data_IF_537316246603
#
_entry.id   IF_537316246603
#
_cell.length_a   1.000
_cell.length_b   1.000
_cell.length_c   1.000
_cell.angle_alpha   90.00
_cell.angle_beta   90.00
_cell.angle_gamma   90.00
#
_symmetry.space_group_name_H-M   'P 1'
#
loop_
_entity.id
_entity.type
_entity.pdbx_description
1 polymer ?
#
# COMPACT_ATOMS: atom_id res chain seq x y z
N UNK A 1 4.46 -9.71 3.84
CA UNK A 1 4.13 -8.91 2.74
C UNK A 1 4.14 -9.26 1.45
N UNK A 2 5.59 -9.09 0.91
CA UNK A 2 5.75 -9.40 -0.23
C UNK A 2 5.33 -10.88 -0.56
N UNK A 3 6.27 -11.89 -0.16
CA UNK A 3 5.65 -13.10 -0.20
C UNK A 3 4.56 -13.66 -0.55
N UNK A 4 3.67 -13.03 0.71
CA UNK A 4 2.36 -13.62 0.52
C UNK A 4 1.17 -12.88 -0.86
N UNK A 5 1.94 -11.72 -1.46
CA UNK A 5 1.20 -10.95 -2.45
C UNK A 5 1.45 -11.71 -3.74
N UNK A 6 3.04 -11.99 -4.01
CA UNK A 6 3.79 -12.25 -4.82
C UNK A 6 4.71 -13.93 -5.41
N UNK A 7 4.09 -14.87 -4.40
CA UNK A 7 4.45 -16.16 -4.38
C UNK A 7 3.44 -16.58 -5.43
N UNK A 8 3.93 -17.23 -6.63
CA UNK A 8 2.84 -17.57 -7.53
C UNK A 8 2.28 -16.17 -8.39
N UNK A 9 2.24 -15.49 -8.12
CA UNK A 9 1.59 -14.24 -8.84
C UNK A 9 0.60 -13.83 -8.02
N UNK A 10 0.46 -14.44 -7.05
CA UNK A 10 -1.38 -14.54 -6.45
C UNK A 10 -2.05 -12.98 -6.25
N UNK A 11 -1.63 -11.90 -5.75
CA UNK A 11 -2.08 -10.96 -5.56
C UNK A 11 -2.48 -10.15 -7.19
N UNK A 12 -1.76 -10.16 -8.17
CA UNK A 12 -2.45 -9.79 -9.68
C UNK A 12 -2.88 -10.58 -10.13
N UNK A 13 -3.00 -12.47 -9.91
CA UNK A 13 -4.27 -12.75 -10.43
C UNK A 13 -5.61 -12.22 -9.81
N UNK A 14 -5.75 -12.56 -8.82
CA UNK A 14 -6.60 -12.17 -7.89
C UNK A 14 -7.04 -10.68 -8.00
N UNK A 15 -6.43 -9.82 -8.30
CA UNK A 15 -6.79 -8.32 -8.45
C UNK A 15 -7.79 -8.30 -9.80
N UNK A 16 -6.91 -8.76 -11.13
CA UNK A 16 -7.21 -9.01 -12.29
C UNK A 16 -9.16 -9.85 -12.18
N UNK A 17 -9.04 -10.91 -11.29
CA UNK A 17 -10.39 -11.81 -11.55
C UNK A 17 -11.17 -10.84 -10.86
N UNK A 18 -10.84 -10.43 -9.78
CA UNK A 18 -12.26 -10.43 -8.77
C UNK A 18 -12.45 -8.65 -8.86
N UNK A 19 -11.46 -8.21 -9.13
CA UNK A 19 -11.78 -6.56 -9.08
C UNK A 19 -11.48 -5.72 -10.34
N UNK A 20 -11.03 -6.46 -11.39
CA UNK A 20 -10.94 -5.83 -12.61
C UNK A 20 -11.91 -7.16 -13.79
N UNK A 21 -12.93 -7.40 -13.33
CA UNK A 21 -13.82 -8.40 -13.75
C UNK A 21 -12.86 -9.03 -15.11
N UNK A 22 -11.76 -9.68 -14.87
CA UNK A 22 -11.35 -10.80 -15.68
C UNK A 22 -10.09 -10.37 -16.29
N UNK A 23 -9.68 -8.82 -16.80
CA UNK A 23 -9.05 -8.40 -17.28
C UNK A 23 -7.69 -7.64 -17.28
N UNK A 24 -6.11 -8.14 -17.94
CA UNK A 24 -5.19 -7.59 -17.49
C UNK A 24 -5.03 -6.47 -17.03
N UNK A 25 -5.96 -5.15 -15.86
CA UNK A 25 -5.56 -4.11 -15.40
C UNK A 25 -4.29 -4.15 -14.71
N UNK A 26 -4.04 -5.09 -13.89
CA UNK A 26 -2.16 -5.09 -13.09
C UNK A 26 -1.48 -5.95 -14.16
N UNK A 27 -0.69 -5.18 -14.91
CA UNK A 27 0.36 -6.13 -15.05
C UNK A 27 1.75 -6.04 -14.50
N UNK A 28 2.28 -7.12 -14.67
CA UNK A 28 3.90 -7.63 -13.97
C UNK A 28 4.57 -6.13 -13.72
N UNK A 29 4.19 -5.10 -15.29
CA UNK A 29 5.59 -4.37 -15.27
C UNK A 29 4.47 -2.81 -14.43
N UNK A 30 3.38 -3.28 -13.42
CA UNK A 30 2.43 -1.88 -12.87
C UNK A 30 3.97 -3.13 -11.46
N UNK A 31 2.68 -4.36 -11.16
CA UNK A 31 3.38 -4.68 -10.01
C UNK A 31 4.96 -4.27 -9.30
N UNK A 32 5.74 -4.71 -10.61
CA UNK A 32 7.35 -4.63 -9.91
C UNK A 32 7.29 -2.85 -10.01
N UNK A 33 6.73 -1.58 -10.30
CA UNK A 33 6.83 -0.61 -10.84
C UNK A 33 6.27 0.20 -9.56
N UNK A 34 5.03 -0.36 -8.87
CA UNK A 34 4.54 -0.02 -7.77
C UNK A 34 5.10 -0.56 -6.46
N UNK A 35 6.08 -1.83 -6.41
CA UNK A 35 6.61 -2.58 -5.71
C UNK A 35 7.85 -1.35 -5.15
N UNK A 36 8.75 -1.49 -6.38
CA UNK A 36 9.96 -1.47 -6.01
C UNK A 36 10.66 0.29 -5.75
N UNK A 37 10.04 1.27 -6.94
CA UNK A 37 10.41 2.38 -6.47
C UNK A 37 9.38 2.89 -5.89
N UNK A 38 7.96 2.35 -6.04
CA UNK A 38 7.35 3.24 -4.65
C UNK A 38 7.08 2.88 -3.64
N UNK A 39 7.24 1.30 -3.29
CA UNK A 39 7.23 1.05 -1.77
C UNK A 39 8.41 0.90 -1.49
N UNK A 40 9.29 0.37 -1.61
CA UNK A 40 10.49 0.41 -1.00
C UNK A 40 11.09 1.77 -1.48
N UNK A 41 11.17 2.28 -2.65
CA UNK A 41 11.69 3.45 -2.19
C UNK A 41 11.53 4.43 -1.36
N UNK A 42 10.17 4.81 -0.94
CA UNK A 42 9.66 5.89 -0.16
C UNK A 42 9.87 5.08 1.81
N UNK A 43 10.08 3.65 1.91
CA UNK A 43 10.26 3.11 2.88
C UNK A 43 11.85 3.33 3.16
N UNK A 44 13.24 3.36 2.03
CA UNK A 44 14.07 3.98 2.09
C UNK A 44 13.80 5.44 2.79
N UNK A 45 13.51 6.26 1.94
CA UNK A 45 13.06 7.77 1.95
C UNK A 45 12.93 8.32 3.51
N UNK A 46 11.66 7.21 4.00
CA UNK A 46 11.36 7.36 5.39
C UNK A 46 12.76 7.17 6.58
N UNK A 47 13.35 6.23 5.91
CA UNK A 47 14.42 5.52 7.05
C UNK A 47 15.39 6.66 6.53
N UNK A 48 15.90 7.83 5.89
CA UNK A 48 16.80 8.33 5.80
C UNK A 48 15.98 9.44 6.22
N UNK A 49 15.04 10.26 6.11
CA UNK A 49 14.35 11.20 7.19
C UNK A 49 14.27 11.18 8.34
N UNK A 50 14.06 9.97 8.77
CA UNK A 50 14.46 9.47 9.65
C UNK A 50 15.60 9.65 10.96
N UNK A 51 16.46 9.09 10.05
CA UNK A 51 18.13 8.92 10.27
C UNK A 51 18.27 10.87 10.08
N UNK A 52 18.39 11.63 9.52
CA UNK A 52 18.84 12.96 9.14
C UNK A 52 17.84 14.08 10.12
N UNK A 53 16.80 13.58 10.50
CA UNK A 53 15.71 14.77 10.99
C UNK A 53 14.78 14.12 12.19
N UNK A 54 15.40 13.53 12.57
CA UNK A 54 14.96 12.25 13.71
C UNK A 54 13.41 11.20 13.59
N UNK A 55 12.96 10.59 14.40
CA UNK A 55 12.45 9.56 13.86
C UNK A 55 10.75 9.80 12.97
N UNK A 56 10.54 11.14 13.94
CA UNK A 56 8.90 11.53 13.33
C UNK A 56 9.02 12.38 12.11
N UNK A 57 10.19 12.10 11.70
CA UNK A 57 10.06 12.31 9.98
C UNK A 57 10.02 10.95 8.88
N UNK A 58 10.42 9.62 9.60
CA UNK A 58 9.86 8.35 9.78
C UNK A 58 8.44 7.67 9.17
N UNK A 59 7.39 8.82 9.99
CA UNK A 59 5.86 8.77 9.83
C UNK A 59 5.72 8.21 8.34
N UNK A 60 5.90 8.77 7.63
CA UNK A 60 5.24 8.09 6.56
C UNK A 60 5.27 6.50 6.29
N UNK A 61 6.35 5.99 6.46
CA UNK A 61 6.09 4.97 6.41
C UNK A 61 5.06 3.84 7.14
N UNK A 62 5.23 3.99 8.62
CA UNK A 62 3.42 3.26 8.97
C UNK A 62 2.38 4.20 8.66
N UNK A 63 2.87 4.97 8.05
CA UNK A 63 1.24 5.47 7.53
C UNK A 63 0.87 4.86 6.09
N UNK A 64 2.00 4.69 5.32
CA UNK A 64 1.72 3.89 4.31
C UNK A 64 1.28 2.98 4.61
N UNK A 65 2.07 1.77 5.41
CA UNK A 65 1.61 0.50 5.86
C UNK A 65 0.44 0.14 6.04
N UNK A 66 -0.45 1.41 7.59
CA UNK A 66 -1.74 1.31 7.72
C UNK A 66 -2.62 1.33 6.60
N UNK A 67 -2.53 2.44 5.94
CA UNK A 67 -3.48 2.64 5.06
C UNK A 67 -3.64 1.48 3.98
N UNK A 68 -2.23 0.35 3.92
CA UNK A 68 -2.00 -0.63 2.62
C UNK A 68 -3.05 -1.57 3.95
N UNK A 69 -2.91 -1.82 4.69
CA UNK A 69 -3.76 -2.72 5.60
C UNK A 69 -5.30 -2.32 5.40
N UNK A 70 -5.47 -1.42 5.81
CA UNK A 70 -6.98 -1.12 5.08
C UNK A 70 -7.69 -1.13 3.73
N UNK A 71 -6.74 -1.75 2.60
CA UNK A 71 -6.90 -1.70 1.42
C UNK A 71 -7.10 -2.93 1.57
N UNK A 72 -6.61 -3.70 2.09
CA UNK A 72 -6.98 -5.07 2.22
C UNK A 72 -7.70 -5.78 3.14
N UNK A 73 -8.02 -4.46 4.02
CA UNK A 73 -9.12 -5.81 5.08
C UNK A 73 -10.52 -4.87 4.29
N UNK A 74 -10.66 -3.62 3.97
CA UNK A 74 -11.81 -3.24 3.10
C UNK A 74 -12.02 -4.16 2.05
N UNK A 75 -10.96 -4.64 1.57
CA UNK A 75 -11.16 -5.62 -0.07
C UNK A 75 -11.88 -6.74 0.32
N UNK A 76 -11.16 -7.37 1.38
CA UNK A 76 -11.83 -8.40 1.94
C UNK A 76 -13.26 -8.65 1.91
N UNK A 77 -13.48 -7.66 3.10
CA UNK A 77 -15.06 -7.29 3.87
C UNK A 77 -15.78 -7.48 2.35
N UNK A 78 -15.19 -6.11 1.61
CA UNK A 78 -16.12 -5.98 0.06
C UNK A 78 -16.72 -6.97 -0.69
N UNK A 79 -15.76 -8.24 -0.82
CA UNK A 79 -15.37 -9.34 -1.87
C UNK A 79 -15.89 -10.33 -0.70
N UNK A 80 -15.93 -10.04 0.02
CA UNK A 80 -16.52 -11.07 1.17
C UNK A 80 -15.36 -12.51 1.11
N UNK A 81 -14.37 -12.28 0.58
CA UNK A 81 -13.03 -13.29 -0.11
C UNK A 81 -11.49 -12.66 0.38
N UNK A 82 -10.53 -14.09 1.12
CA UNK A 82 -9.30 -13.61 1.18
C UNK A 82 -8.88 -13.08 -0.25
N UNK A 83 -7.91 -11.77 0.45
CA UNK A 83 -7.11 -11.89 -0.86
C UNK A 83 -6.04 -11.70 -0.79
N UNK A 84 -4.40 -11.67 -1.30
CA UNK A 84 -3.12 -12.14 -0.91
C UNK A 84 -3.09 -10.92 -0.36
N UNK A 85 -2.34 -10.85 1.08
CA UNK A 85 -2.03 -9.53 1.79
C UNK A 85 -2.95 -9.70 3.03
N UNK A 86 -3.96 -10.17 3.02
CA UNK A 86 -4.53 -10.13 4.49
C UNK A 86 -4.33 -10.22 5.65
N UNK A 87 -3.49 -11.74 5.27
CA UNK A 87 -2.72 -12.35 6.97
C UNK A 87 -2.10 -11.50 7.22
N UNK A 88 -1.06 -10.80 6.78
CA UNK A 88 0.21 -9.60 7.07
C UNK A 88 -0.78 -8.73 6.94
N UNK A 89 -1.72 -8.32 6.97
CA UNK A 89 -2.55 -6.60 6.81
C UNK A 89 -2.97 -6.96 8.73
N UNK A 90 -3.74 -7.74 8.96
CA UNK A 90 -4.20 -8.57 10.05
C UNK A 90 -2.92 -8.26 11.24
N UNK A 91 -2.18 -9.44 10.93
CA UNK A 91 -1.12 -10.11 11.56
C UNK A 91 0.33 -8.94 12.22
N UNK A 92 0.51 -8.06 11.14
CA UNK A 92 1.60 -7.48 11.39
C UNK A 92 1.45 -5.78 10.58
N UNK A 93 0.69 -5.50 9.77
CA UNK A 93 0.81 -4.59 9.39
C UNK A 93 0.12 -3.41 10.22
N UNK A 94 -1.80 -3.89 10.78
CA UNK A 94 -2.46 -3.28 11.60
C UNK A 94 -1.51 -3.12 12.83
N UNK A 95 -1.11 -4.04 13.66
CA UNK A 95 -0.90 -4.11 15.10
C UNK A 95 1.09 -3.19 14.60
N UNK A 96 1.69 -3.20 14.13
CA UNK A 96 3.51 -2.44 13.99
C UNK A 96 3.03 -1.10 13.38
N UNK A 97 1.98 -0.63 12.56
CA UNK A 97 1.41 0.48 12.13
C UNK A 97 1.25 0.95 13.37
N UNK A 98 0.20 0.67 13.82
CA UNK A 98 -0.93 1.23 15.29
C UNK A 98 1.11 1.44 16.54
N UNK A 99 1.16 0.29 16.95
CA UNK A 99 2.67 0.46 18.06
C UNK A 99 3.81 1.66 17.10
N UNK A 100 3.80 1.66 15.56
CA UNK A 100 5.35 2.66 15.46
C UNK A 100 4.74 4.30 15.60
N UNK A 101 2.98 4.28 15.12
CA UNK A 101 2.61 5.52 15.13
C UNK A 101 2.48 5.97 16.52
N UNK A 102 1.97 5.00 17.27
CA UNK A 102 1.92 6.13 18.87
C UNK A 102 3.01 5.99 19.53
N UNK A 103 3.91 5.16 19.77
CA UNK A 103 5.57 5.17 20.36
C UNK A 103 6.11 6.26 19.66
N UNK A 104 6.19 6.96 18.22
CA UNK A 104 6.62 7.95 17.44
C UNK A 104 6.41 9.51 17.98
N UNK A 105 4.83 9.10 17.20
CA UNK A 105 3.88 10.42 17.22
C UNK A 105 3.94 10.65 18.50
N UNK A 106 3.38 10.12 19.63
CA UNK A 106 3.26 10.82 20.98
C UNK A 106 4.29 11.61 21.74
N UNK A 107 5.09 11.76 20.65
CA UNK A 107 6.43 12.91 20.96
C UNK A 107 6.36 13.63 19.53
N UNK A 108 5.80 13.62 18.14
CA UNK A 108 5.82 14.49 17.25
C UNK A 108 5.28 15.54 17.35
N UNK A 109 5.15 16.55 16.17
CA UNK A 109 4.75 17.66 15.98
C UNK A 109 3.78 17.22 15.34
N UNK A 110 2.63 17.98 14.94
CA UNK A 110 1.43 17.37 14.11
C UNK A 110 1.70 17.74 12.86
N UNK A 111 2.63 18.31 12.30
CA UNK A 111 3.26 18.23 11.12
C UNK A 111 3.88 16.67 10.29
N UNK A 112 4.40 16.13 11.28
CA UNK A 112 5.11 15.04 10.52
C UNK A 112 3.91 14.19 10.15
N UNK A 113 2.81 13.65 11.10
CA UNK A 113 2.01 13.07 10.60
C UNK A 113 1.29 13.46 9.87
N UNK A 114 0.61 14.76 9.72
CA UNK A 114 0.17 15.30 8.51
C UNK A 114 0.74 14.87 7.06
N UNK A 115 1.71 15.44 7.02
CA UNK A 115 2.78 14.65 6.08
C UNK A 115 2.36 12.90 5.95
N UNK A 116 2.76 12.76 6.95
CA UNK A 116 2.74 10.94 6.97
C UNK A 116 1.60 10.49 6.05
N UNK A 117 0.37 11.48 6.64
CA UNK A 117 -1.22 10.38 6.57
C UNK A 117 -1.39 10.99 5.11
N UNK A 118 -1.11 12.54 4.44
CA UNK A 118 -1.36 13.01 3.72
C UNK A 118 -0.50 12.11 2.08
N UNK A 119 0.78 11.78 2.60
CA UNK A 119 1.74 10.91 1.71
C UNK A 119 1.48 9.37 1.34
N UNK A 120 1.06 9.21 2.60
CA UNK A 120 0.28 7.82 2.13
C UNK A 120 -1.03 7.45 1.50
N UNK A 121 -1.89 8.33 1.60
CA UNK A 121 -3.13 8.89 1.09
C UNK A 121 -3.40 8.94 -0.36
N UNK A 122 -2.08 9.69 -1.01
CA UNK A 122 -1.74 10.40 -2.18
C UNK A 122 -1.07 9.43 -2.92
N UNK A 123 -0.10 8.36 -2.28
CA UNK A 123 0.93 7.57 -3.19
C UNK A 123 -0.54 5.97 -3.34
N UNK A 124 -1.46 6.17 -2.39
CA UNK A 124 -2.14 4.47 -3.03
C UNK A 124 -3.41 5.37 -3.76
N UNK A 125 -3.78 6.15 -3.45
CA UNK A 125 -4.38 7.02 -5.18
C UNK A 125 -3.84 7.11 -6.09
N UNK A 126 -2.72 7.36 -6.23
CA UNK A 126 -1.73 7.49 -7.03
C UNK A 126 -1.99 6.18 -8.12
N UNK A 127 -1.56 4.77 -7.16
CA UNK A 127 -1.58 3.58 -7.39
C UNK A 127 -2.86 3.46 -8.19
N UNK A 128 -3.86 4.05 -7.46
CA UNK A 128 -5.53 3.10 -8.01
C UNK A 128 -5.91 4.02 -9.20
N UNK A 129 -5.59 5.28 -9.54
CA UNK A 129 -5.39 6.39 -10.97
C UNK A 129 -4.83 5.36 -11.59
N UNK A 130 -3.33 4.84 -11.20
CA UNK A 130 -2.60 4.54 -12.23
C UNK A 130 -3.52 2.98 -12.91
N UNK A 131 -3.70 2.08 -12.09
CA UNK A 131 -4.49 1.17 -12.60
C UNK A 131 -5.86 1.25 -13.02
N UNK A 132 -6.66 1.92 -12.51
CA UNK A 132 -7.80 2.61 -13.14
C UNK A 132 -7.56 2.96 -14.67
N UNK A 133 -7.01 3.92 -14.82
CA UNK A 133 -6.58 4.41 -16.49
C UNK A 133 -6.31 3.46 -16.99
N UNK A 134 -5.97 2.07 -16.98
CA UNK A 134 -5.25 0.88 -18.08
C UNK A 134 -6.51 0.54 -17.98
N UNK A 135 -7.21 -0.15 -16.65
CA UNK A 135 -8.84 -0.76 -17.19
C UNK A 135 -9.64 -0.09 -17.85
N UNK A 136 -9.73 1.13 -17.91
CA UNK A 136 -10.69 2.02 -18.70
C UNK A 136 -10.10 1.89 -20.03
N UNK A 137 -9.17 1.52 -20.61
CA UNK A 137 -8.18 1.33 -22.14
C UNK A 137 -8.81 -0.26 -22.63
N UNK A 138 -8.56 -0.91 -21.85
CA UNK A 138 -9.16 -2.41 -22.34
C UNK A 138 -10.41 -2.69 -22.02
N UNK A 139 -11.19 -1.50 -21.23
CA UNK A 139 -12.96 -1.72 -21.40
C UNK A 139 -13.42 -1.13 -22.56
N UNK A 140 -12.71 0.13 -23.04
CA UNK A 140 -12.94 0.84 -24.54
C UNK A 140 -12.52 0.40 -25.88
N UNK A 141 -11.80 -0.42 -25.56
CA UNK A 141 -11.67 -1.29 -27.02
C UNK A 141 -12.00 -3.06 -26.90
N UNK A 142 -12.70 -3.37 -25.92
CA UNK A 142 -13.78 -4.53 -26.21
C UNK A 142 -15.25 -4.62 -26.57
#
# INVERSE_FOLDING_TARGET
HQVEEHTGDRFRKFANEHVFGGRDALTVASVLVINLPFVWGINLLALYAALLWGPAWGLVAPYVMIVNALAHLVTSARLRKYNPGLVTSVLLFLPLSVVTIWTIGRTAGLLPHLIGAALAVLLHLAIIALVTARYRTLVASS
#
